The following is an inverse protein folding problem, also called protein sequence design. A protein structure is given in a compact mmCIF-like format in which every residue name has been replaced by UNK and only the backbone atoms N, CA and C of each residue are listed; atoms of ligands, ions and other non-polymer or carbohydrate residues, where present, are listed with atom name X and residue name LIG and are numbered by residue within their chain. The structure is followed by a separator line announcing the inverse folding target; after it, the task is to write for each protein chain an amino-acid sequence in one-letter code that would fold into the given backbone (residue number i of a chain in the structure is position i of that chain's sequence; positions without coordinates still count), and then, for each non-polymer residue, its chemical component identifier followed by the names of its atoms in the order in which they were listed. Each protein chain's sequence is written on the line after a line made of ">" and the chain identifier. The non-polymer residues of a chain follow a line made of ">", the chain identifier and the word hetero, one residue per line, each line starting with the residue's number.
data_IF_927557770001
#
_entry.id   IF_927557770001
#
_cell.length_a   1.000
_cell.length_b   1.000
_cell.length_c   1.000
_cell.angle_alpha   90.00
_cell.angle_beta   90.00
_cell.angle_gamma   90.00
#
_symmetry.space_group_name_H-M   'P 1'
#
loop_
_entity.id
_entity.type
_entity.pdbx_description
1 polymer ?
#
# COMPACT_ATOMS: atom_id res chain seq x y z
N UNK A 1 83.64 -19.01 10.20
CA UNK A 1 83.28 -17.40 10.77
C UNK A 1 81.82 -17.41 9.39
N UNK A 2 81.13 -18.30 9.53
CA UNK A 2 80.00 -18.27 8.43
C UNK A 2 78.38 -18.51 9.31
N UNK A 3 77.64 -17.82 9.55
CA UNK A 3 76.08 -17.76 10.06
C UNK A 3 75.41 -17.73 9.36
N UNK A 4 74.45 -18.74 8.96
CA UNK A 4 73.62 -19.08 8.31
C UNK A 4 71.74 -17.38 8.54
N UNK A 5 71.93 -17.02 8.20
CA UNK A 5 70.58 -16.09 7.51
C UNK A 5 69.36 -16.55 7.53
N UNK A 6 68.47 -16.96 8.33
CA UNK A 6 66.64 -17.21 8.01
C UNK A 6 66.32 -16.48 7.91
N UNK A 7 65.19 -16.05 6.96
CA UNK A 7 64.28 -15.22 6.63
C UNK A 7 63.43 -15.16 7.50
N UNK A 8 62.76 -13.70 8.50
CA UNK A 8 61.59 -13.97 9.22
C UNK A 8 60.72 -13.39 7.95
N UNK A 9 59.72 -13.96 7.74
CA UNK A 9 58.28 -13.14 6.75
C UNK A 9 57.54 -12.10 8.03
N UNK A 10 57.70 -11.01 7.60
CA UNK A 10 56.68 -9.67 8.11
C UNK A 10 54.96 -9.99 7.56
N UNK A 11 54.15 -10.79 8.45
CA UNK A 11 52.96 -10.56 8.29
C UNK A 11 52.37 -9.08 8.49
N UNK A 12 51.70 -8.91 7.52
CA UNK A 12 51.23 -7.53 7.88
C UNK A 12 49.86 -7.43 8.22
N UNK A 13 49.06 -7.59 9.34
CA UNK A 13 47.88 -7.50 9.70
C UNK A 13 47.44 -6.38 9.27
N UNK A 14 46.33 -6.55 8.49
CA UNK A 14 45.07 -5.61 8.03
C UNK A 14 44.49 -5.09 9.19
N UNK A 15 44.01 -4.08 9.66
CA UNK A 15 43.01 -3.91 10.46
C UNK A 15 42.20 -3.39 9.82
N UNK A 16 40.90 -4.29 9.29
CA UNK A 16 39.53 -3.56 8.89
C UNK A 16 38.58 -2.62 9.93
N UNK A 17 38.92 -2.21 10.14
CA UNK A 17 37.93 -0.96 11.02
C UNK A 17 36.36 -1.68 10.21
N UNK A 18 35.75 -2.15 10.70
CA UNK A 18 33.96 -2.32 10.82
C UNK A 18 33.63 -0.88 11.67
N UNK A 19 33.18 0.14 10.40
CA UNK A 19 33.15 1.30 11.30
C UNK A 19 31.53 0.80 11.07
N UNK A 20 31.04 0.55 12.45
CA UNK A 20 29.46 0.18 12.51
C UNK A 20 29.28 1.55 13.03
N UNK A 21 28.47 2.16 12.49
CA UNK A 21 27.88 3.87 12.17
C UNK A 21 26.74 3.15 12.76
N UNK A 22 26.44 3.62 14.00
CA UNK A 22 25.20 3.36 14.52
C UNK A 22 24.54 5.17 13.79
N UNK A 23 23.90 4.34 13.16
CA UNK A 23 23.19 5.55 11.84
C UNK A 23 22.04 5.99 12.92
N UNK A 24 22.08 6.92 13.58
CA UNK A 24 21.07 7.55 14.67
C UNK A 24 19.43 7.29 13.84
N UNK A 25 19.13 6.55 14.68
CA UNK A 25 17.54 6.01 13.96
C UNK A 25 16.50 7.23 14.00
N UNK A 26 16.02 7.74 12.92
CA UNK A 26 15.30 8.65 12.86
C UNK A 26 13.69 8.51 13.46
N UNK A 27 13.51 8.94 15.33
CA UNK A 27 12.91 9.14 16.34
C UNK A 27 12.23 9.85 17.04
N UNK A 28 10.76 10.03 16.45
CA UNK A 28 9.90 10.97 16.94
C UNK A 28 8.88 10.25 17.77
N UNK A 29 8.62 11.48 19.16
CA UNK A 29 7.74 10.55 19.73
C UNK A 29 6.82 12.16 20.67
N UNK A 30 5.56 11.82 20.34
CA UNK A 30 4.59 13.06 20.21
C UNK A 30 3.61 12.93 20.95
N UNK A 31 2.89 13.52 22.31
CA UNK A 31 2.28 13.74 23.19
C UNK A 31 0.86 14.64 23.08
N UNK A 32 -0.20 14.04 22.76
CA UNK A 32 -1.51 15.10 22.26
C UNK A 32 -2.26 15.46 23.38
N UNK A 33 -2.26 14.63 24.87
CA UNK A 33 -3.39 14.71 25.75
C UNK A 33 -2.85 16.29 26.38
N UNK A 34 -3.35 16.04 27.40
CA UNK A 34 -3.46 17.84 28.20
C UNK A 34 -2.63 17.95 29.34
N UNK A 35 -2.58 16.71 29.75
CA UNK A 35 -1.77 16.28 30.66
C UNK A 35 -0.08 16.41 31.16
N UNK A 36 0.39 16.02 32.09
CA UNK A 36 1.56 15.89 32.42
C UNK A 36 2.52 15.03 31.15
N UNK A 37 3.48 15.79 30.02
CA UNK A 37 3.84 15.14 29.37
C UNK A 37 5.20 13.93 29.68
N UNK A 38 5.07 12.85 29.32
CA UNK A 38 6.15 11.50 29.27
C UNK A 38 7.39 12.02 29.20
N UNK A 39 8.51 11.72 29.64
CA UNK A 39 9.64 12.13 28.90
C UNK A 39 10.29 11.61 28.04
N UNK A 40 11.09 12.80 26.88
CA UNK A 40 11.29 12.39 26.00
C UNK A 40 10.35 12.39 24.68
N UNK A 41 9.02 12.84 25.08
CA UNK A 41 7.77 12.95 24.36
C UNK A 41 7.91 14.76 24.08
N UNK A 42 7.43 14.85 22.47
CA UNK A 42 7.20 16.77 22.28
C UNK A 42 6.08 16.46 22.37
N UNK A 43 5.19 17.82 22.76
CA UNK A 43 3.78 18.07 23.31
C UNK A 43 3.18 18.84 21.68
N UNK A 44 2.22 18.06 21.30
CA UNK A 44 1.61 19.09 20.10
C UNK A 44 0.35 19.79 20.80
N UNK A 45 0.10 21.16 20.53
CA UNK A 45 -1.00 21.76 20.75
C UNK A 45 -1.79 22.23 19.61
N UNK A 46 -3.21 21.95 19.87
CA UNK A 46 -4.43 21.80 19.41
C UNK A 46 -4.45 22.97 18.40
N UNK A 47 -3.85 23.94 18.49
CA UNK A 47 -3.26 24.82 17.04
C UNK A 47 -1.97 24.43 16.85
N UNK A 48 -1.15 23.63 16.32
CA UNK A 48 -0.15 23.09 15.75
C UNK A 48 0.10 22.71 14.54
N UNK A 49 -0.35 23.47 13.43
CA UNK A 49 -0.39 23.42 12.01
C UNK A 49 1.30 22.92 11.45
N UNK A 50 0.90 21.71 10.49
CA UNK A 50 2.01 21.31 9.87
C UNK A 50 2.80 22.70 9.09
N UNK A 51 3.86 22.70 9.04
CA UNK A 51 4.82 23.52 8.11
C UNK A 51 5.95 22.71 7.62
N UNK A 52 6.77 23.22 6.90
CA UNK A 52 7.76 22.86 6.34
C UNK A 52 9.21 22.83 7.42
N UNK A 53 9.46 24.12 7.92
CA UNK A 53 10.19 24.31 9.15
C UNK A 53 10.16 23.48 10.28
N UNK A 54 8.50 23.76 10.67
CA UNK A 54 8.42 22.82 12.15
C UNK A 54 8.72 21.19 11.88
N UNK A 55 8.69 21.13 10.49
CA UNK A 55 8.45 19.39 10.11
C UNK A 55 7.36 18.73 11.18
N UNK A 56 6.79 19.22 11.62
CA UNK A 56 5.72 18.38 12.23
C UNK A 56 4.35 19.13 12.39
N UNK A 57 2.85 18.40 12.61
CA UNK A 57 2.02 19.11 13.00
C UNK A 57 0.35 18.86 12.39
N UNK A 58 -0.79 19.01 12.50
CA UNK A 58 -1.86 19.26 11.86
C UNK A 58 -1.84 19.61 10.27
N UNK A 59 -2.55 18.56 9.60
CA UNK A 59 -2.14 19.04 8.13
C UNK A 59 -3.63 19.44 7.55
N UNK A 60 -3.93 20.01 6.53
CA UNK A 60 -4.88 20.11 5.72
C UNK A 60 -6.15 20.57 6.92
N UNK A 61 -5.59 21.76 7.40
CA UNK A 61 -6.83 22.49 8.05
C UNK A 61 -7.47 21.60 8.95
N UNK A 62 -7.03 20.51 9.25
CA UNK A 62 -7.85 20.17 10.28
C UNK A 62 -7.18 19.96 11.55
N UNK A 63 -8.15 19.66 12.85
CA UNK A 63 -7.82 19.83 14.03
C UNK A 63 -8.40 18.45 14.58
N UNK A 64 -7.56 18.35 15.72
CA UNK A 64 -8.33 17.56 16.88
C UNK A 64 -8.54 17.76 17.77
N UNK A 65 -10.53 17.86 17.36
CA UNK A 65 -11.31 18.36 18.38
C UNK A 65 -12.05 17.53 19.32
N UNK A 66 -11.89 16.45 19.17
CA UNK A 66 -12.71 15.45 19.45
C UNK A 66 -14.38 15.29 19.89
N UNK A 67 -14.51 16.11 18.24
CA UNK A 67 -16.22 15.74 17.91
C UNK A 67 -16.17 14.68 16.80
N UNK A 68 -15.42 13.76 17.04
CA UNK A 68 -15.32 12.64 15.87
C UNK A 68 -15.68 12.92 14.43
N UNK A 69 -14.81 14.14 14.43
CA UNK A 69 -14.08 14.47 12.71
C UNK A 69 -13.06 14.22 12.70
N UNK A 70 -12.45 13.86 11.27
CA UNK A 70 -11.42 13.43 11.07
C UNK A 70 -10.17 14.19 11.06
N UNK A 71 -9.06 13.87 11.64
CA UNK A 71 -7.87 14.51 11.25
C UNK A 71 -6.84 13.88 10.59
N UNK A 72 -5.49 15.31 10.07
CA UNK A 72 -4.73 14.54 9.65
C UNK A 72 -3.44 15.48 10.14
N UNK A 73 -2.78 14.44 10.89
CA UNK A 73 -1.08 14.84 11.16
C UNK A 73 0.05 14.30 10.24
N UNK A 74 0.81 15.14 10.06
CA UNK A 74 2.05 15.03 9.06
C UNK A 74 3.34 15.13 9.91
N UNK A 75 4.43 14.52 9.37
CA UNK A 75 5.91 14.07 10.45
C UNK A 75 6.66 14.16 9.17
N UNK A 76 7.65 15.19 8.39
CA UNK A 76 8.67 15.55 8.07
C UNK A 76 9.46 14.18 7.94
N UNK A 77 9.68 13.01 7.18
CA UNK A 77 10.73 11.84 7.19
C UNK A 77 11.04 11.44 5.86
N UNK A 78 12.24 11.43 5.97
CA UNK A 78 13.20 11.16 4.46
C UNK A 78 12.21 9.39 4.09
N UNK A 79 12.68 9.45 2.99
CA UNK A 79 11.86 8.12 2.63
C UNK A 79 12.39 6.89 3.36
N UNK A 80 11.60 5.54 3.20
CA UNK A 80 12.29 4.70 4.20
C UNK A 80 10.72 3.86 4.93
N UNK A 81 11.34 2.93 5.48
CA UNK A 81 10.58 2.30 6.69
C UNK A 81 9.94 3.04 7.53
N UNK A 82 8.64 3.19 8.51
CA UNK A 82 8.57 3.33 9.81
C UNK A 82 8.12 2.78 10.35
N UNK A 83 8.14 2.12 11.12
CA UNK A 83 7.21 1.94 12.84
C UNK A 83 6.77 2.81 13.63
N UNK A 84 5.57 2.99 13.15
CA UNK A 84 4.34 3.51 13.91
C UNK A 84 3.84 2.71 15.41
N UNK A 85 3.81 3.66 16.20
CA UNK A 85 3.49 3.40 17.46
C UNK A 85 1.92 4.33 17.76
N UNK A 86 1.29 3.80 17.59
CA UNK A 86 -0.39 4.99 18.29
C UNK A 86 -0.68 4.67 19.71
N UNK A 87 -1.02 5.33 20.49
CA UNK A 87 -1.84 5.12 21.84
C UNK A 87 -2.89 5.73 21.76
N UNK A 88 -4.01 5.12 21.39
CA UNK A 88 -5.31 5.32 20.99
C UNK A 88 -6.28 5.34 22.11
N UNK A 89 -6.75 6.57 22.40
CA UNK A 89 -8.34 6.25 23.51
C UNK A 89 -8.44 8.04 23.99
N UNK A 90 -9.31 8.01 25.00
CA UNK A 90 -10.05 9.33 25.36
C UNK A 90 -9.95 8.76 26.93
N UNK A 91 -9.82 10.28 27.90
CA UNK A 91 -9.79 9.76 29.45
C UNK A 91 -11.38 9.78 29.98
N UNK A 92 -12.49 10.09 28.91
CA UNK A 92 -14.00 11.10 29.21
C UNK A 92 -14.31 10.43 28.05
N UNK A 93 -14.30 9.85 27.12
CA UNK A 93 -15.57 9.79 26.33
C UNK A 93 -14.86 8.19 25.68
N UNK A 94 -16.03 7.56 25.14
CA UNK A 94 -15.42 6.01 24.14
C UNK A 94 -15.08 6.73 22.93
N UNK A 95 -14.06 5.50 22.59
CA UNK A 95 -13.42 6.20 20.47
C UNK A 95 -13.94 5.08 20.15
N UNK A 96 -14.10 5.33 18.50
CA UNK A 96 -13.48 4.09 17.56
C UNK A 96 -12.77 4.65 16.72
N UNK A 97 -11.28 4.55 16.75
CA UNK A 97 -10.48 5.09 15.49
C UNK A 97 -9.87 3.99 14.52
N UNK A 98 -10.23 4.64 13.54
CA UNK A 98 -9.71 4.02 11.94
C UNK A 98 -8.18 4.98 12.11
N UNK A 99 -6.76 3.88 11.64
CA UNK A 99 -5.92 4.65 11.06
C UNK A 99 -5.51 4.56 9.50
N UNK A 100 -5.77 5.40 8.93
CA UNK A 100 -5.03 5.07 7.15
C UNK A 100 -3.56 6.07 6.83
N UNK A 101 -2.46 5.95 6.46
CA UNK A 101 -1.58 6.69 5.71
C UNK A 101 -1.80 6.41 4.48
N UNK A 102 -0.39 7.91 4.14
CA UNK A 102 -0.74 8.83 3.04
C UNK A 102 -2.26 8.92 2.08
N UNK A 103 -2.10 8.64 1.02
CA UNK A 103 -3.37 8.11 0.34
C UNK A 103 -4.41 6.86 0.50
N UNK A 104 -4.86 7.43 1.87
CA UNK A 104 -5.69 6.16 2.35
C UNK A 104 -5.52 4.72 2.65
N UNK A 105 -4.12 4.26 3.00
CA UNK A 105 -3.90 2.99 3.01
C UNK A 105 -4.20 2.92 4.31
N UNK A 106 -5.18 1.69 4.71
CA UNK A 106 -5.63 0.97 5.73
C UNK A 106 -5.02 0.56 6.89
N UNK A 107 -4.27 0.93 7.96
CA UNK A 107 -3.62 0.94 9.07
C UNK A 107 -4.02 0.04 10.14
N UNK A 108 -5.28 0.75 10.54
CA UNK A 108 -5.98 0.16 11.97
C UNK A 108 -7.33 0.32 11.24
N UNK A 109 -8.18 -0.71 11.51
CA UNK A 109 -9.68 -0.86 11.41
C UNK A 109 -10.25 -0.36 12.90
N UNK A 110 -10.80 0.22 12.89
CA UNK A 110 -12.35 0.96 13.64
C UNK A 110 -11.85 0.59 15.39
N UNK A 111 -10.33 0.67 15.83
CA UNK A 111 -10.27 0.64 17.20
C UNK A 111 -10.78 0.97 18.50
N UNK A 112 -11.58 -0.21 19.20
CA UNK A 112 -12.45 0.70 19.97
C UNK A 112 -12.16 0.38 21.18
N UNK A 113 -12.13 2.32 21.90
CA UNK A 113 -11.45 1.86 23.41
C UNK A 113 -12.45 2.66 24.16
N UNK A 114 -12.66 2.48 25.40
CA UNK A 114 -13.86 2.76 26.32
C UNK A 114 -13.07 4.62 26.96
N UNK A 115 -14.00 4.73 27.37
CA UNK A 115 -13.66 5.67 28.11
C UNK A 115 -12.21 6.02 29.27
N UNK A 116 -11.37 6.14 29.68
CA UNK A 116 -10.47 6.34 30.59
C UNK A 116 -9.58 5.02 29.79
N UNK A 117 -9.52 3.69 29.02
CA UNK A 117 -9.21 3.21 28.06
C UNK A 117 -7.99 3.98 27.40
N UNK A 118 -7.29 2.89 27.03
CA UNK A 118 -6.20 3.60 26.06
C UNK A 118 -5.20 2.30 25.71
N UNK A 119 -5.20 2.53 24.64
CA UNK A 119 -4.75 0.79 23.18
C UNK A 119 -3.85 1.17 22.50
N UNK A 120 -2.62 0.35 23.08
CA UNK A 120 -1.25 0.84 21.67
C UNK A 120 -1.66 0.02 20.50
N UNK A 121 -1.23 0.57 19.49
CA UNK A 121 -1.78 -0.19 18.32
C UNK A 121 -0.15 0.00 17.52
N UNK A 122 0.42 -0.52 16.81
CA UNK A 122 1.79 -0.65 15.90
C UNK A 122 1.68 -1.48 14.67
N UNK A 123 2.49 -0.73 13.35
CA UNK A 123 2.12 -0.97 12.00
C UNK A 123 3.58 0.06 11.76
N UNK A 124 3.43 -0.56 9.99
CA UNK A 124 4.85 -0.06 9.59
C UNK A 124 4.10 0.61 8.21
N UNK A 125 4.46 1.94 7.96
CA UNK A 125 4.50 2.49 6.94
C UNK A 125 5.99 2.52 5.59
N UNK A 126 5.34 2.36 4.92
CA UNK A 126 6.52 2.82 3.59
C UNK A 126 6.24 4.05 3.06
N UNK A 127 7.26 4.94 3.38
CA UNK A 127 7.29 6.54 2.91
C UNK A 127 8.42 6.33 1.60
N UNK A 128 8.03 7.08 0.35
CA UNK A 128 8.69 6.67 -0.89
C UNK A 128 8.92 8.49 -1.35
N UNK A 129 9.65 8.57 -2.29
CA UNK A 129 10.02 9.36 -3.08
C UNK A 129 10.26 9.46 -4.16
N UNK A 130 10.06 10.45 -5.44
CA UNK A 130 9.95 10.01 -6.61
C UNK A 130 11.60 10.13 -7.14
N UNK A 131 12.62 10.06 -6.62
CA UNK A 131 14.18 10.05 -6.31
C UNK A 131 14.78 9.03 -6.80
N UNK A 132 15.72 8.69 -7.72
CA UNK A 132 15.96 7.77 -8.35
C UNK A 132 17.47 8.32 -7.95
N UNK A 133 18.78 6.99 -7.51
CA UNK A 133 20.01 7.23 -7.85
C UNK A 133 20.55 8.32 -9.29
N UNK A 134 21.62 8.47 -8.57
CA UNK A 134 21.84 9.65 -9.93
C UNK A 134 21.22 10.99 -10.73
N UNK A 135 20.23 11.67 -9.74
CA UNK A 135 19.20 12.37 -10.07
C UNK A 135 18.42 12.35 -11.25
N UNK A 136 17.97 10.86 -11.46
CA UNK A 136 16.93 10.69 -12.26
C UNK A 136 15.76 10.37 -11.14
N UNK A 137 14.80 10.78 -11.47
CA UNK A 137 13.46 10.94 -10.96
C UNK A 137 12.20 9.96 -11.45
N UNK A 138 11.15 9.24 -10.99
CA UNK A 138 10.08 8.70 -11.92
C UNK A 138 9.39 10.07 -12.25
N UNK A 139 8.87 9.66 -13.57
CA UNK A 139 7.87 10.60 -13.96
C UNK A 139 6.35 10.68 -13.76
N UNK A 140 6.32 11.65 -13.32
CA UNK A 140 4.49 11.44 -12.17
C UNK A 140 3.68 12.09 -13.02
N UNK A 141 2.58 11.37 -13.64
CA UNK A 141 1.52 11.87 -13.96
C UNK A 141 1.01 13.65 -13.15
N UNK A 142 0.86 14.88 -14.02
CA UNK A 142 0.27 15.82 -13.57
C UNK A 142 -0.76 15.89 -11.50
N UNK A 143 -1.72 14.65 -12.02
CA UNK A 143 -2.64 14.30 -10.94
C UNK A 143 -1.73 13.48 -9.52
N UNK A 144 -0.61 13.31 -9.71
CA UNK A 144 -0.03 12.56 -8.61
C UNK A 144 0.87 13.56 -8.04
N UNK A 145 1.16 14.79 -8.26
CA UNK A 145 2.09 15.96 -7.84
C UNK A 145 1.91 16.19 -6.63
N UNK A 146 0.56 16.39 -6.62
CA UNK A 146 -0.98 16.82 -5.39
C UNK A 146 -1.04 15.31 -4.15
N UNK A 147 -0.55 14.17 -4.69
CA UNK A 147 -0.85 12.98 -4.19
C UNK A 147 0.10 12.72 -3.12
N UNK A 148 -0.90 12.39 -1.59
CA UNK A 148 0.12 11.86 -0.46
C UNK A 148 1.51 10.86 -0.70
N UNK A 149 1.35 10.14 -1.59
CA UNK A 149 2.26 9.59 -1.91
C UNK A 149 3.68 9.32 -2.70
N UNK A 150 4.15 10.67 -2.90
CA UNK A 150 5.39 11.09 -3.70
C UNK A 150 5.87 12.04 -2.87
N UNK A 151 5.66 12.79 -1.68
CA UNK A 151 6.34 14.01 -1.10
C UNK A 151 7.57 13.30 0.44
N UNK A 152 8.25 14.43 1.09
CA UNK A 152 8.92 14.24 1.69
C UNK A 152 8.53 13.89 3.22
N UNK A 153 6.91 13.69 3.48
CA UNK A 153 6.64 13.53 5.01
C UNK A 153 5.64 11.98 5.06
N UNK A 154 5.73 11.92 6.21
CA UNK A 154 4.47 10.73 6.44
C UNK A 154 3.37 11.63 6.91
N UNK A 155 2.15 11.31 6.40
CA UNK A 155 0.73 11.35 6.61
C UNK A 155 -0.24 10.48 7.07
N UNK A 156 -0.38 11.00 8.84
CA UNK A 156 -1.71 9.94 9.03
C UNK A 156 -2.45 10.63 8.96
N UNK A 157 -4.05 9.78 8.76
CA UNK A 157 -5.50 10.17 8.73
C UNK A 157 -5.71 8.93 10.09
N UNK A 158 -6.56 10.16 10.97
CA UNK A 158 -7.18 9.47 12.22
C UNK A 158 -8.89 9.77 11.87
N UNK A 159 -9.50 8.89 11.86
CA UNK A 159 -11.24 8.69 11.66
C UNK A 159 -12.25 8.07 11.92
N UNK A 160 -13.27 8.12 12.14
CA UNK A 160 -14.20 7.28 12.73
C UNK A 160 -14.01 7.92 14.31
N UNK A 161 -15.07 8.17 15.24
CA UNK A 161 -14.69 9.06 16.17
C UNK A 161 -13.19 9.27 16.99
N UNK A 162 -12.27 9.66 16.68
CA UNK A 162 -11.08 9.65 16.60
C UNK A 162 -10.64 10.06 18.23
N UNK A 163 -9.25 9.17 18.72
CA UNK A 163 -9.15 10.15 19.73
C UNK A 163 -7.42 9.38 19.76
N UNK A 164 -6.63 10.08 19.80
CA UNK A 164 -4.91 9.67 19.63
C UNK A 164 -4.21 10.51 20.99
N UNK A 165 -3.76 10.13 21.96
CA UNK A 165 -3.04 9.95 23.45
C UNK A 165 -1.57 10.40 23.10
N UNK A 166 -0.92 9.50 22.18
CA UNK A 166 0.13 9.87 22.27
C UNK A 166 0.92 8.89 20.48
N UNK A 167 2.27 8.67 19.87
CA UNK A 167 2.72 8.64 18.74
C UNK A 167 4.23 8.75 18.97
N UNK A 168 4.65 7.31 18.92
CA UNK A 168 6.06 7.18 18.02
C UNK A 168 6.46 6.42 17.03
N UNK A 169 7.36 7.29 16.41
CA UNK A 169 7.76 7.34 14.51
C UNK A 169 9.27 6.50 14.87
N UNK A 170 9.61 5.90 14.51
CA UNK A 170 10.69 5.18 14.23
C UNK A 170 11.41 4.62 12.72
N UNK A 171 12.25 4.96 11.94
CA UNK A 171 12.59 4.66 10.84
C UNK A 171 12.98 3.16 11.13
N UNK A 172 12.86 1.82 10.27
CA UNK A 172 13.27 1.00 10.67
C UNK A 172 14.09 0.18 9.33
N UNK A 173 14.78 -0.35 9.06
CA UNK A 173 15.78 -1.40 8.02
C UNK A 173 15.73 -2.69 8.11
N UNK A 174 14.66 -3.07 8.86
CA UNK A 174 14.49 -4.74 9.93
C UNK A 174 12.94 -5.19 9.07
N UNK A 175 12.46 -4.73 7.92
CA UNK A 175 10.89 -5.39 7.50
C UNK A 175 11.08 -5.42 6.28
N UNK A 176 10.37 -6.56 6.02
CA UNK A 176 10.03 -7.15 4.26
C UNK A 176 9.40 -6.12 3.72
N UNK A 177 9.69 -6.01 2.60
CA UNK A 177 8.98 -4.65 1.72
C UNK A 177 8.11 -5.32 0.81
N UNK A 178 6.96 -5.32 0.48
CA UNK A 178 6.02 -5.61 0.12
C UNK A 178 6.04 -4.72 -1.37
N UNK A 179 6.90 -4.31 -2.37
CA UNK A 179 6.10 -3.15 -3.27
C UNK A 179 5.19 -4.13 -4.68
N UNK A 180 4.60 -2.81 -5.10
CA UNK A 180 3.07 -2.95 -5.80
C UNK A 180 3.08 -2.30 -6.79
N UNK A 181 3.75 -3.14 -7.90
CA UNK A 181 3.30 -2.42 -9.22
C UNK A 181 2.12 -2.88 -9.72
N UNK A 182 1.68 -2.10 -10.28
CA UNK A 182 0.11 -2.24 -10.87
C UNK A 182 -0.52 -0.70 -11.18
N UNK A 183 -2.30 -1.14 -11.39
CA UNK A 183 -2.83 -0.24 -12.19
C UNK A 183 -3.99 0.67 -11.33
N UNK A 184 -5.18 0.99 -11.73
CA UNK A 184 -5.96 1.80 -11.00
C UNK A 184 -6.69 0.60 -9.84
N UNK A 185 -7.19 -0.56 -10.40
CA UNK A 185 -7.13 -1.54 -9.31
C UNK A 185 -5.97 -2.03 -8.06
N UNK A 186 -4.60 -1.15 -8.00
CA UNK A 186 -3.94 -1.74 -6.94
C UNK A 186 -3.53 -0.09 -6.37
N UNK A 187 -3.52 1.12 -7.07
CA UNK A 187 -2.85 2.21 -6.37
C UNK A 187 -3.66 2.43 -5.46
N UNK A 188 -2.83 3.42 -4.60
CA UNK A 188 -3.37 4.30 -3.62
C UNK A 188 -4.48 5.24 -4.18
N UNK A 189 -5.50 5.27 -3.93
CA UNK A 189 -7.00 6.55 -4.59
C UNK A 189 -6.64 7.36 -3.14
N UNK A 190 -6.85 8.37 -3.35
CA UNK A 190 -6.79 9.64 -2.42
C UNK A 190 -7.95 9.87 -1.76
N UNK A 191 -9.16 10.00 -2.82
CA UNK A 191 -10.49 10.18 -2.92
C UNK A 191 -11.37 9.70 -2.95
N UNK A 192 -12.43 9.82 -1.59
CA UNK A 192 -13.67 9.14 -2.10
C UNK A 192 -14.68 9.10 -3.07
N UNK A 193 -15.10 8.44 -3.48
CA UNK A 193 -15.96 6.97 -3.31
C UNK A 193 -14.52 5.65 -3.50
N UNK A 194 -13.43 6.12 -3.93
CA UNK A 194 -13.05 5.38 -5.36
C UNK A 194 -11.76 4.21 -3.93
N UNK A 195 -11.52 2.84 -3.81
CA UNK A 195 -10.86 2.10 -3.24
C UNK A 195 -9.83 1.19 -4.09
N UNK A 196 -8.91 0.66 -4.01
CA UNK A 196 -7.94 -0.02 -4.37
C UNK A 196 -7.72 -1.51 -4.03
N UNK A 197 -7.71 -2.83 -3.96
CA UNK A 197 -7.10 -3.84 -3.16
C UNK A 197 -5.63 -3.39 -2.35
N UNK A 198 -4.41 -3.33 -3.32
CA UNK A 198 -3.45 -2.63 -2.57
C UNK A 198 -3.41 -1.10 -1.71
N UNK A 199 -4.19 -0.43 -1.47
CA UNK A 199 -4.51 0.23 -0.10
C UNK A 199 -5.33 -0.52 1.06
N UNK A 200 -5.86 -1.31 0.78
CA UNK A 200 -6.54 -2.26 1.57
C UNK A 200 -5.70 -3.09 2.53
N UNK A 201 -4.78 -4.15 1.62
CA UNK A 201 -3.93 -5.02 2.15
C UNK A 201 -2.80 -4.86 3.42
N UNK A 202 -2.60 -3.42 3.93
CA UNK A 202 -1.34 -3.35 5.08
C UNK A 202 -1.82 -3.55 6.23
N UNK A 203 -3.76 -3.14 6.77
CA UNK A 203 -4.25 -4.01 7.64
C UNK A 203 -4.62 -4.89 7.96
N UNK A 204 -3.92 -6.33 6.97
CA UNK A 204 -3.86 -7.64 7.51
C UNK A 204 -2.68 -7.97 7.97
N UNK A 205 -1.64 -6.99 8.11
CA UNK A 205 0.18 -7.54 8.57
C UNK A 205 0.38 -6.99 9.90
N UNK A 206 1.11 -7.80 10.69
CA UNK A 206 1.14 -7.30 11.58
C UNK A 206 2.84 -6.70 11.72
N UNK A 207 3.74 -5.52 11.99
CA UNK A 207 5.05 -5.43 12.09
C UNK A 207 5.91 -6.24 12.30
N UNK A 208 6.72 -6.38 10.82
CA UNK A 208 7.43 -7.36 10.36
C UNK A 208 7.71 -7.05 8.59
N UNK A 209 6.58 -6.79 8.02
CA UNK A 209 5.90 -6.26 6.69
C UNK A 209 5.46 -5.27 6.20
N UNK A 210 6.22 -4.32 5.34
CA UNK A 210 6.01 -3.07 4.72
C UNK A 210 5.14 -2.84 3.54
N UNK A 211 4.06 -2.32 2.74
CA UNK A 211 3.59 -2.29 1.75
C UNK A 211 4.14 -1.08 1.18
N UNK A 212 4.97 -1.07 -0.04
CA UNK A 212 5.27 -0.10 -0.81
C UNK A 212 4.33 0.23 -2.33
N UNK A 213 3.52 0.67 -2.28
CA UNK A 213 2.62 0.77 -3.69
C UNK A 213 3.02 2.06 -4.26
N UNK A 214 3.69 1.57 -5.61
CA UNK A 214 3.94 1.81 -6.68
C UNK A 214 3.14 2.34 -7.25
N UNK A 215 1.64 1.63 -7.84
CA UNK A 215 0.69 1.57 -8.72
C UNK A 215 0.45 2.87 -9.17
N UNK A 216 -0.25 3.25 -9.91
CA UNK A 216 -1.02 4.53 -10.88
C UNK A 216 -1.97 4.29 -11.67
N UNK A 217 -3.26 4.72 -11.30
CA UNK A 217 -4.22 4.58 -12.59
C UNK A 217 -3.78 4.91 -14.32
N UNK A 218 -4.73 4.25 -14.57
CA UNK A 218 -4.14 3.72 -16.32
C UNK A 218 -2.77 3.52 -16.80
N UNK A 219 -1.99 2.62 -15.93
CA UNK A 219 -0.35 2.09 -16.32
C UNK A 219 -0.60 0.93 -16.91
N UNK A 220 0.25 0.56 -17.93
CA UNK A 220 0.88 -0.96 -17.86
C UNK A 220 1.97 -0.57 -18.08
N UNK A 221 2.41 -2.49 -18.16
CA UNK A 221 3.54 -2.71 -18.24
C UNK A 221 4.48 -2.01 -18.62
N UNK A 222 4.34 -1.59 -19.51
CA UNK A 222 5.43 -0.58 -21.04
C UNK A 222 5.28 0.76 -20.16
N UNK A 223 4.21 1.49 -19.61
CA UNK A 223 4.47 2.95 -18.68
C UNK A 223 4.71 2.71 -17.43
N UNK A 224 4.76 1.69 -16.90
CA UNK A 224 5.87 1.59 -15.72
C UNK A 224 6.93 1.19 -15.81
N UNK A 225 7.61 1.25 -16.88
CA UNK A 225 8.75 1.04 -16.94
C UNK A 225 9.15 2.49 -17.53
N UNK A 226 8.52 3.09 -18.93
CA UNK A 226 8.70 3.80 -19.53
C UNK A 226 9.12 5.38 -18.30
N UNK A 227 8.04 5.35 -17.29
CA UNK A 227 7.78 6.30 -15.79
C UNK A 227 9.25 5.76 -15.28
N UNK A 228 9.86 5.04 -15.21
CA UNK A 228 11.07 4.49 -14.68
C UNK A 228 10.84 4.15 -13.37
N UNK A 229 9.74 3.66 -12.58
CA UNK A 229 8.88 3.08 -11.43
C UNK A 229 9.57 2.10 -10.97
N UNK A 230 9.70 0.78 -12.02
CA UNK A 230 10.18 -0.51 -12.23
C UNK A 230 11.82 -0.07 -11.45
N UNK A 231 12.19 0.79 -12.33
CA UNK A 231 14.18 1.61 -11.77
C UNK A 231 13.94 2.29 -10.49
N UNK A 232 12.65 2.77 -9.80
CA UNK A 232 12.72 3.18 -8.69
C UNK A 232 12.61 2.17 -7.14
N UNK A 233 11.93 1.24 -7.92
CA UNK A 233 11.64 -0.03 -6.76
C UNK A 233 12.69 -0.51 -6.58
N UNK A 234 13.80 -0.94 -8.06
CA UNK A 234 14.87 -1.80 -7.93
C UNK A 234 16.00 -0.91 -7.23
N UNK A 235 16.14 0.42 -7.20
CA UNK A 235 16.83 1.06 -6.46
C UNK A 235 16.86 1.09 -4.93
N UNK A 236 15.87 1.26 -4.44
CA UNK A 236 15.79 1.00 -3.25
C UNK A 236 15.26 -0.84 -2.52
N UNK A 237 15.18 -1.66 -3.07
CA UNK A 237 14.89 -2.72 -2.86
C UNK A 237 16.30 -4.02 -2.48
N UNK A 238 15.36 -4.29 -1.36
CA UNK A 238 16.87 -5.07 -0.73
C UNK A 238 16.97 -6.76 -0.96
N UNK A 239 17.37 -7.50 -0.83
CA UNK A 239 17.06 -9.25 -1.04
C UNK A 239 15.86 -9.52 -0.02
N UNK A 240 15.38 -10.26 -0.42
CA UNK A 240 14.11 -11.17 0.36
C UNK A 240 12.97 -10.37 0.59
N UNK A 241 12.80 -9.01 -0.26
CA UNK A 241 11.78 -7.88 -0.36
C UNK A 241 11.01 -8.27 -1.47
N UNK A 242 9.65 -8.73 -1.50
CA UNK A 242 8.51 -8.86 -2.59
C UNK A 242 8.56 -7.89 -3.50
N UNK A 243 7.95 -7.83 -4.80
CA UNK A 243 7.76 -7.44 -6.09
C UNK A 243 6.31 -7.83 -6.30
N UNK A 244 4.96 -7.60 -6.10
CA UNK A 244 3.81 -7.54 -6.59
C UNK A 244 3.40 -7.33 -8.10
N UNK A 245 3.29 -8.15 -8.89
CA UNK A 245 3.12 -7.44 -10.40
C UNK A 245 1.35 -7.80 -10.47
N UNK A 246 1.02 -6.62 -11.03
CA UNK A 246 -0.62 -6.99 -11.56
C UNK A 246 -0.95 -6.15 -13.00
N UNK A 247 -1.16 -6.46 -14.06
CA UNK A 247 -1.24 -5.88 -15.16
C UNK A 247 -1.98 -6.63 -15.97
N UNK A 248 -2.57 -5.42 -17.31
CA UNK A 248 -3.47 -6.74 -18.30
C UNK A 248 -4.68 -5.97 -18.79
N UNK A 249 -5.54 -4.59 -17.63
CA UNK A 249 -6.28 -4.11 -17.44
C UNK A 249 -6.22 -3.03 -18.71
N UNK A 250 -5.41 -2.38 -18.90
CA UNK A 250 -4.95 -1.33 -20.06
C UNK A 250 -3.92 -1.79 -21.15
N UNK A 251 -2.93 -2.91 -20.54
CA UNK A 251 -1.98 -3.54 -21.89
C UNK A 251 -2.93 -4.16 -23.18
N UNK A 252 -3.98 -4.88 -22.60
CA UNK A 252 -4.89 -5.05 -23.68
C UNK A 252 -5.32 -3.84 -24.62
N UNK A 253 -5.31 -2.68 -24.18
CA UNK A 253 -5.80 -1.52 -25.25
C UNK A 253 -4.61 -0.81 -25.88
N UNK A 254 -3.11 -1.27 -25.95
CA UNK A 254 -1.99 -1.23 -26.59
C UNK A 254 -2.22 -1.89 -27.79
N UNK A 255 -1.85 -0.65 -29.06
CA UNK A 255 -2.57 -0.84 -29.87
C UNK A 255 -0.98 -0.11 -31.17
N UNK A 256 0.04 -1.56 -31.10
CA UNK A 256 1.29 -1.57 -31.84
C UNK A 256 1.49 -3.15 -32.66
N UNK A 257 2.23 -3.51 -33.48
CA UNK A 257 2.28 -4.54 -34.16
C UNK A 257 2.93 -5.44 -33.15
N UNK A 258 3.69 -5.13 -32.47
CA UNK A 258 4.57 -6.25 -30.96
C UNK A 258 3.12 -5.90 -30.09
N UNK A 259 1.94 -5.61 -30.14
CA UNK A 259 1.29 -5.73 -28.59
C UNK A 259 0.12 -6.18 -28.65
N UNK A 260 0.05 -7.21 -27.42
CA UNK A 260 -0.89 -8.45 -27.08
C UNK A 260 -0.36 -9.31 -26.31
N UNK A 261 -1.41 -10.09 -25.57
CA UNK A 261 -1.22 -10.83 -24.49
C UNK A 261 0.25 -11.49 -24.36
N UNK A 262 0.63 -12.44 -25.40
CA UNK A 262 1.30 -13.60 -25.48
C UNK A 262 2.54 -12.92 -26.13
N UNK A 263 2.54 -11.40 -26.13
CA UNK A 263 3.89 -10.58 -27.14
C UNK A 263 4.25 -9.74 -26.05
N UNK A 264 4.24 -8.26 -26.40
CA UNK A 264 5.02 -7.25 -25.47
C UNK A 264 4.24 -7.66 -23.81
N UNK A 265 3.12 -7.73 -24.22
CA UNK A 265 2.59 -8.23 -22.32
C UNK A 265 3.51 -9.17 -21.78
N UNK A 266 4.05 -10.27 -21.76
CA UNK A 266 4.54 -11.73 -21.48
C UNK A 266 6.24 -11.14 -21.56
N UNK A 267 6.55 -10.45 -22.53
CA UNK A 267 7.92 -9.96 -22.52
C UNK A 267 8.64 -9.51 -21.65
N UNK A 268 7.23 -8.11 -21.35
CA UNK A 268 7.23 -6.83 -20.16
C UNK A 268 7.41 -7.35 -18.47
N UNK A 269 6.66 -8.42 -18.95
CA UNK A 269 6.49 -9.36 -17.30
C UNK A 269 7.51 -10.10 -16.98
N UNK A 270 8.15 -10.53 -17.75
CA UNK A 270 9.33 -11.29 -17.56
C UNK A 270 10.14 -10.72 -17.56
N UNK A 271 10.22 -8.93 -17.93
CA UNK A 271 11.57 -8.12 -17.41
C UNK A 271 11.42 -8.11 -15.69
N UNK A 272 10.20 -7.54 -15.59
CA UNK A 272 9.69 -7.42 -14.00
C UNK A 272 10.32 -8.54 -13.37
N UNK A 273 10.32 -9.91 -13.34
CA UNK A 273 10.68 -10.83 -13.04
C UNK A 273 11.79 -11.22 -13.05
N UNK A 274 12.39 -10.65 -14.13
CA UNK A 274 14.07 -11.07 -14.22
C UNK A 274 14.76 -10.09 -13.55
N UNK A 275 14.27 -8.63 -13.68
CA UNK A 275 15.28 -7.31 -12.80
C UNK A 275 14.72 -7.66 -10.98
N UNK A 276 13.69 -7.71 -11.05
CA UNK A 276 13.69 -8.60 -9.29
C UNK A 276 14.73 -9.72 -9.03
N UNK A 277 14.53 -10.90 -9.70
CA UNK A 277 15.52 -12.20 -9.02
C UNK A 277 17.11 -11.35 -9.33
N UNK A 278 17.28 -10.35 -10.09
CA UNK A 278 18.65 -9.78 -9.90
C UNK A 278 18.82 -8.91 -8.34
N UNK A 279 18.31 -8.41 -8.08
CA UNK A 279 18.28 -7.78 -6.82
C UNK A 279 18.44 -8.78 -5.45
N UNK A 280 17.92 -9.88 -6.03
CA UNK A 280 17.63 -10.76 -4.46
C UNK A 280 16.06 -10.88 -4.69
N UNK A 281 15.41 -9.87 -4.63
CA UNK A 281 13.73 -9.83 -4.37
C UNK A 281 12.94 -11.10 -4.87
N UNK A 282 11.69 -11.34 -4.55
CA UNK A 282 10.80 -12.38 -4.91
C UNK A 282 9.80 -11.85 -5.95
N UNK A 283 9.54 -11.90 -6.80
CA UNK A 283 8.41 -11.97 -7.79
C UNK A 283 7.85 -12.89 -7.55
N UNK A 284 6.36 -11.54 -7.71
CA UNK A 284 5.05 -12.76 -8.02
C UNK A 284 3.93 -12.29 -8.76
N UNK A 285 3.67 -12.89 -9.41
CA UNK A 285 2.86 -12.45 -10.53
C UNK A 285 1.75 -12.84 -10.03
N UNK A 286 0.55 -11.55 -10.21
CA UNK A 286 -0.67 -11.38 -9.53
C UNK A 286 -1.62 -11.62 -10.99
N UNK A 287 -2.57 -11.99 -11.44
CA UNK A 287 -3.29 -11.61 -12.53
C UNK A 287 -4.21 -10.42 -12.37
N UNK A 288 -4.68 -9.85 -13.28
CA UNK A 288 -5.16 -8.83 -13.16
C UNK A 288 -6.65 -9.21 -12.47
N UNK A 289 -7.46 -8.35 -11.83
CA UNK A 289 -8.72 -8.84 -11.44
C UNK A 289 -9.90 -8.97 -12.64
N UNK A 290 -11.11 -9.71 -12.30
CA UNK A 290 -11.90 -9.80 -13.42
C UNK A 290 -12.69 -8.54 -13.55
N UNK A 291 -13.34 -7.92 -14.62
CA UNK A 291 -14.00 -6.78 -14.64
C UNK A 291 -15.61 -7.07 -14.36
N UNK A 292 -16.54 -6.27 -13.94
CA UNK A 292 -17.57 -6.59 -13.53
C UNK A 292 -18.70 -6.64 -15.13
N UNK A 293 -18.20 -7.91 -15.39
CA UNK A 293 -19.01 -8.22 -16.90
C UNK A 293 -20.02 -9.20 -17.35
N UNK A 294 -21.25 -9.13 -17.07
CA UNK A 294 -21.96 -10.42 -16.91
C UNK A 294 -22.78 -10.82 -18.41
N UNK A 295 -22.87 -11.77 -18.75
CA UNK A 295 -23.94 -12.62 -19.48
C UNK A 295 -24.44 -13.67 -18.43
N UNK A 296 -25.93 -13.73 -18.82
CA UNK A 296 -27.03 -14.39 -18.24
C UNK A 296 -26.34 -15.33 -16.89
N UNK A 297 -26.22 -14.32 -16.38
CA UNK A 297 -26.00 -14.42 -15.06
C UNK A 297 -24.91 -14.79 -14.28
N UNK A 298 -23.53 -14.60 -15.32
CA UNK A 298 -22.53 -15.06 -14.74
C UNK A 298 -21.17 -14.32 -15.29
N UNK A 299 -20.36 -14.41 -15.13
CA UNK A 299 -18.92 -13.21 -14.97
C UNK A 299 -18.68 -14.02 -16.55
N UNK A 300 -18.16 -12.89 -17.52
CA UNK A 300 -17.75 -13.50 -18.46
C UNK A 300 -15.91 -12.67 -18.91
N UNK A 301 -15.43 -13.66 -19.30
CA UNK A 301 -13.45 -13.16 -19.73
C UNK A 301 -13.80 -11.77 -20.61
N UNK A 302 -13.75 -10.79 -20.33
CA UNK A 302 -13.61 -9.34 -21.33
C UNK A 302 -12.24 -8.84 -21.11
N UNK A 303 -11.62 -9.50 -20.64
CA UNK A 303 -10.22 -9.08 -20.54
C UNK A 303 -8.80 -10.23 -21.90
N UNK A 304 -9.62 -10.90 -22.07
CA UNK A 304 -8.88 -11.00 -23.67
C UNK A 304 -7.55 -12.98 -22.73
N UNK A 305 -6.73 -12.71 -23.58
CA UNK A 305 -5.96 -13.52 -23.00
C UNK A 305 -4.98 -13.03 -22.08
N UNK A 306 -4.80 -12.00 -21.16
CA UNK A 306 -4.13 -11.56 -20.46
C UNK A 306 -3.63 -12.20 -19.23
N UNK A 307 -5.07 -12.61 -18.64
CA UNK A 307 -4.63 -13.55 -17.09
C UNK A 307 -4.02 -14.41 -17.90
N UNK A 308 -4.13 -15.25 -18.77
CA UNK A 308 -3.74 -16.84 -19.17
C UNK A 308 -2.10 -16.50 -19.55
N UNK A 309 -2.13 -15.38 -20.42
CA UNK A 309 -0.76 -14.91 -20.39
C UNK A 309 0.18 -14.44 -19.38
N UNK A 310 -0.46 -14.12 -18.17
CA UNK A 310 0.40 -13.82 -16.89
C UNK A 310 0.52 -15.28 -16.13
N UNK A 311 -0.83 -16.01 -15.71
CA UNK A 311 -0.35 -17.77 -15.84
C UNK A 311 0.39 -18.36 -16.01
N UNK A 312 0.62 -17.91 -17.27
CA UNK A 312 1.71 -19.09 -19.02
C UNK A 312 3.17 -18.41 -17.86
N UNK A 313 3.31 -16.73 -17.45
CA UNK A 313 4.68 -16.68 -17.33
C UNK A 313 5.05 -17.06 -15.91
N UNK A 314 4.33 -17.19 -14.93
CA UNK A 314 4.32 -17.31 -13.67
C UNK A 314 4.70 -18.86 -13.84
N UNK A 315 4.07 -19.50 -15.05
CA UNK A 315 4.86 -21.16 -14.55
C UNK A 315 5.82 -21.35 -15.14
N UNK A 316 6.38 -20.51 -16.44
CA UNK A 316 7.30 -20.70 -17.15
C UNK A 316 8.61 -19.72 -16.39
N UNK A 317 8.65 -19.17 -15.80
CA UNK A 317 9.58 -18.28 -14.80
C UNK A 317 9.63 -18.79 -13.59
N UNK A 318 9.17 -20.02 -13.28
CA UNK A 318 8.85 -20.76 -12.23
C UNK A 318 9.07 -19.72 -10.58
N UNK A 319 8.02 -18.88 -10.52
CA UNK A 319 7.71 -17.78 -9.84
C UNK A 319 6.10 -17.56 -9.20
N UNK A 320 6.03 -17.94 -7.97
CA UNK A 320 4.41 -17.77 -7.33
C UNK A 320 3.66 -17.19 -8.24
N UNK A 321 2.56 -17.55 -8.67
CA UNK A 321 1.09 -16.84 -8.70
C UNK A 321 0.14 -16.48 -7.69
N UNK A 322 -0.51 -15.14 -7.95
CA UNK A 322 -1.51 -15.48 -7.20
C UNK A 322 -2.71 -14.90 -7.90
N UNK A 323 -3.80 -16.05 -8.30
CA UNK A 323 -4.77 -16.20 -9.07
C UNK A 323 -5.90 -15.50 -9.06
N UNK A 324 -5.84 -13.72 -9.16
CA UNK A 324 -6.82 -12.70 -8.57
C UNK A 324 -7.58 -13.02 -9.45
N UNK A 325 -7.53 -13.37 -10.65
CA UNK A 325 -8.81 -12.87 -11.68
C UNK A 325 -9.76 -14.34 -11.15
N UNK A 326 -9.04 -15.65 -10.94
CA UNK A 326 -10.24 -16.55 -10.65
C UNK A 326 -11.10 -16.22 -9.07
N UNK A 327 -10.51 -15.94 -9.08
CA UNK A 327 -10.73 -15.17 -6.93
C UNK A 327 -11.41 -14.25 -7.19
N UNK A 328 -11.74 -13.34 -7.97
CA UNK A 328 -12.63 -12.21 -8.15
C UNK A 328 -13.54 -12.72 -9.47
N UNK A 329 -13.49 -13.73 -10.26
CA UNK A 329 -14.18 -14.11 -10.84
C UNK A 329 -15.28 -15.06 -9.68
N UNK A 330 -14.94 -15.40 -8.77
CA UNK A 330 -15.49 -16.47 -7.79
C UNK A 330 -16.86 -15.22 -7.17
N UNK A 331 -15.60 -14.15 -6.59
CA UNK A 331 -16.62 -13.15 -5.49
C UNK A 331 -17.71 -12.53 -6.48
N UNK A 332 -17.78 -12.21 -7.82
CA UNK A 332 -18.12 -11.41 -8.28
C UNK A 332 -19.62 -12.17 -8.82
N UNK A 333 -19.24 -13.78 -9.07
CA UNK A 333 -20.11 -14.57 -9.49
C UNK A 333 -21.17 -14.91 -8.45
N UNK A 334 -20.57 -14.98 -7.05
CA UNK A 334 -21.31 -14.98 -5.26
C UNK A 334 -21.93 -13.83 -4.90
N UNK A 335 -21.92 -12.66 -5.15
CA UNK A 335 -22.67 -11.18 -5.56
C UNK A 335 -23.52 -11.31 -6.31
N UNK A 336 -23.72 -12.08 -7.61
CA UNK A 336 -24.58 -12.05 -8.79
C UNK A 336 -24.41 -10.49 -8.93
N UNK A 337 -25.28 -10.27 -10.52
CA UNK A 337 -25.06 -9.08 -11.19
C UNK A 337 -25.50 -7.93 -10.27
N UNK A 338 -26.40 -7.91 -9.84
CA UNK A 338 -27.35 -6.85 -8.95
C UNK A 338 -26.16 -6.80 -7.88
N UNK A 339 -26.29 -7.43 -7.03
CA UNK A 339 -25.30 -6.74 -5.74
C UNK A 339 -24.27 -6.73 -5.77
N UNK A 340 -23.59 -6.95 -7.15
CA UNK A 340 -22.23 -6.93 -7.24
C UNK A 340 -21.86 -5.51 -7.32
N UNK A 341 -22.59 -4.48 -7.71
CA UNK A 341 -22.37 -3.20 -8.13
C UNK A 341 -22.25 -2.50 -6.59
N UNK A 342 -22.59 -3.41 -5.21
CA UNK A 342 -22.21 -3.32 -4.21
C UNK A 342 -20.23 -2.44 -4.05
N UNK A 343 -19.69 -3.67 -4.58
CA UNK A 343 -18.72 -3.84 -4.72
C UNK A 343 -17.56 -2.75 -5.85
N UNK A 344 -18.48 -1.95 -6.38
CA UNK A 344 -17.93 -0.79 -6.94
C UNK A 344 -18.52 0.48 -6.74
N UNK A 345 -17.89 1.40 -7.88
CA UNK A 345 -18.72 2.82 -7.55
C UNK A 345 -20.00 3.18 -8.65
N UNK A 346 -20.74 2.49 -7.90
CA UNK A 346 -22.41 2.87 -8.40
C UNK A 346 -22.83 3.35 -6.79
N UNK A 347 -23.16 4.77 -7.66
CA UNK A 347 -23.84 5.97 -6.52
C UNK A 347 -24.69 6.57 -7.02
N UNK A 348 -25.86 6.74 -6.20
CA UNK A 348 -27.09 7.44 -6.80
C UNK A 348 -26.34 8.93 -6.77
N UNK A 349 -27.03 9.98 -7.31
CA UNK A 349 -26.53 11.56 -7.58
C UNK A 349 -26.71 12.00 -6.11
N UNK A 350 -26.05 12.78 -6.09
CA UNK A 350 -25.46 13.37 -4.29
C UNK A 350 -24.85 12.69 -3.29
N UNK A 351 -24.54 11.45 -3.98
CA UNK A 351 -23.96 10.47 -2.45
C UNK A 351 -23.15 11.39 -2.00
N UNK A 352 -21.92 11.89 -3.18
CA UNK A 352 -20.37 12.86 -2.03
C UNK A 352 -21.01 14.33 -3.11
N UNK A 353 -20.23 15.07 -2.41
CA UNK A 353 -20.22 16.56 -2.60
C UNK A 353 -19.53 17.00 -4.27
N UNK A 354 -20.74 17.70 -4.99
CA UNK A 354 -20.29 17.95 -6.09
C UNK A 354 -20.45 16.68 -7.38
N UNK A 355 -21.53 15.92 -6.63
CA UNK A 355 -22.38 15.56 -7.87
C UNK A 355 -23.05 14.92 -8.37
N UNK A 356 -23.73 15.84 -8.85
CA UNK A 356 -24.84 16.01 -9.53
C UNK A 356 -25.30 14.41 -10.47
N UNK A 357 -24.67 13.85 -10.65
CA UNK A 357 -24.58 12.95 -11.65
C UNK A 357 -24.91 11.60 -11.30
N UNK A 358 -25.14 10.39 -10.94
CA UNK A 358 -25.03 8.69 -10.79
C UNK A 358 -23.73 8.69 -11.34
N UNK A 359 -23.11 8.03 -10.14
CA UNK A 359 -21.30 7.10 -10.55
C UNK A 359 -22.33 5.52 -10.96
N UNK A 360 -21.16 4.98 -12.04
CA UNK A 360 -21.99 3.79 -12.89
C UNK A 360 -20.61 3.58 -13.17
N UNK A 361 -19.66 2.30 -12.33
CA UNK A 361 -18.39 2.37 -12.56
C UNK A 361 -18.55 0.83 -13.09
N UNK A 362 -17.92 -0.11 -13.70
CA UNK A 362 -17.56 -1.66 -14.04
C UNK A 362 -16.37 -2.23 -13.67
N UNK A 363 -15.59 -1.04 -13.39
CA UNK A 363 -14.26 -1.60 -13.63
C UNK A 363 -13.29 -0.86 -11.86
N UNK A 364 -13.68 0.28 -11.49
CA UNK A 364 -13.40 1.28 -10.12
C UNK A 364 -14.31 0.21 -9.04
N UNK A 365 -13.52 0.04 -8.14
CA UNK A 365 -13.79 -0.38 -7.12
C UNK A 365 -14.02 0.82 -5.81
N UNK A 366 -15.37 0.55 -4.76
CA UNK A 366 -15.13 1.41 -3.64
C UNK A 366 -14.68 0.69 -2.47
N UNK A 367 -14.53 1.70 -1.16
CA UNK A 367 -13.79 0.57 -0.27
C UNK A 367 -14.25 -0.66 -0.18
N UNK A 368 -15.58 -1.09 0.11
CA UNK A 368 -16.15 -2.45 0.28
C UNK A 368 -15.30 -3.25 -0.60
N UNK A 369 -15.76 -3.28 -2.51
CA UNK A 369 -15.14 -4.13 -3.26
C UNK A 369 -13.52 -4.39 -2.92
N UNK A 370 -12.63 -3.04 -2.70
CA UNK A 370 -11.02 -3.20 -2.73
C UNK A 370 -10.73 -3.74 -0.96
N UNK A 371 -11.83 -3.75 -0.38
CA UNK A 371 -11.02 -4.51 0.91
C UNK A 371 -11.81 -6.31 0.65
N UNK A 372 -12.67 -6.58 0.15
CA UNK A 372 -12.65 -8.59 -0.06
C UNK A 372 -11.75 -8.52 -1.33
N UNK A 373 -11.30 -7.77 -1.83
CA UNK A 373 -10.49 -8.04 -3.35
C UNK A 373 -9.04 -8.20 -2.58
N UNK A 374 -8.92 -7.74 -1.40
CA UNK A 374 -7.93 -7.82 -0.65
C UNK A 374 -7.74 -9.04 -0.01
N UNK A 375 -9.04 -9.40 0.69
CA UNK A 375 -8.95 -10.74 1.41
C UNK A 375 -8.39 -12.16 -0.11
N UNK A 376 -9.54 -11.70 -1.05
CA UNK A 376 -8.83 -12.85 -2.01
C UNK A 376 -7.34 -12.55 -1.95
N UNK A 377 -6.74 -11.82 -2.16
CA UNK A 377 -4.87 -11.76 -2.40
C UNK A 377 -4.17 -11.80 -1.06
N UNK A 378 -5.14 -12.19 0.46
CA UNK A 378 -4.67 -13.35 1.37
C UNK A 378 -4.63 -14.58 1.17
N UNK A 379 -6.12 -14.89 0.48
CA UNK A 379 -6.09 -16.22 -0.17
C UNK A 379 -5.08 -16.58 -1.18
N UNK A 380 -4.76 -16.37 -1.75
CA UNK A 380 -3.97 -16.06 -2.58
C UNK A 380 -2.14 -16.15 -2.32
N UNK A 381 -1.84 -15.37 -1.28
CA UNK A 381 -0.81 -15.40 -0.42
C UNK A 381 -1.01 -16.83 0.54
N UNK A 382 -1.56 -17.43 1.16
CA UNK A 382 -1.28 -18.25 2.09
C UNK A 382 -1.35 -19.87 0.53
N UNK A 383 -2.18 -19.32 -0.26
CA UNK A 383 -2.28 -21.00 -1.42
C UNK A 383 -1.01 -20.98 -2.11
N UNK A 384 -0.26 -20.03 -2.27
CA UNK A 384 1.35 -20.03 -3.10
C UNK A 384 2.42 -20.02 -1.91
N UNK A 385 1.99 -20.52 -0.91
CA UNK A 385 2.55 -20.81 0.05
C UNK A 385 3.57 -19.28 0.88
N UNK A 386 3.53 -18.42 0.40
CA UNK A 386 4.52 -17.00 0.27
C UNK A 386 4.79 -16.99 1.79
N UNK A 387 6.03 -16.75 2.23
CA UNK A 387 6.30 -16.37 3.99
C UNK A 387 5.91 -14.91 4.76
N UNK A 388 5.13 -14.16 3.52
CA UNK A 388 4.37 -13.32 4.14
C UNK A 388 3.28 -13.88 5.06
N UNK A 389 2.63 -14.94 5.26
CA UNK A 389 1.92 -15.46 5.62
C UNK A 389 1.85 -15.49 7.11
N UNK A 390 3.09 -16.27 7.53
CA UNK A 390 4.12 -15.96 8.93
C UNK A 390 3.70 -14.43 9.54
N UNK A 391 2.92 -13.21 8.73
CA UNK A 391 2.89 -12.03 9.28
C UNK A 391 1.47 -11.51 9.15
N UNK A 392 0.59 -12.72 8.80
CA UNK A 392 -0.56 -12.09 9.07
C UNK A 392 -1.19 -11.90 10.46
N UNK A 393 -1.87 -10.99 10.76
CA UNK A 393 -2.42 -10.58 12.34
C UNK A 393 -3.58 -12.00 13.02
N UNK A 394 -3.90 -12.37 11.95
CA UNK A 394 -4.94 -13.77 11.81
C UNK A 394 -4.72 -14.36 11.08
N UNK A 395 -3.57 -15.18 10.90
CA UNK A 395 -3.32 -16.52 9.58
C UNK A 395 -3.75 -17.78 9.60
N UNK A 396 -4.82 -17.83 10.99
CA UNK A 396 -6.30 -19.20 10.52
C UNK A 396 -7.39 -18.16 9.94
N UNK A 397 -7.50 -17.53 10.14
CA UNK A 397 -9.14 -16.64 9.43
C UNK A 397 -8.75 -17.43 7.98
N UNK A 398 -10.05 -17.65 7.42
CA UNK A 398 -9.83 -17.99 5.63
C UNK A 398 -11.11 -17.13 5.40
N UNK A 399 -10.82 -16.77 4.31
CA UNK A 399 -12.00 -15.83 3.32
C UNK A 399 -12.48 -17.48 2.25
N UNK A 400 -13.67 -16.99 1.98
CA UNK A 400 -14.06 -17.66 0.86
C UNK A 400 -14.87 -16.53 -0.12
N UNK A 401 -14.31 -16.37 -1.02
CA UNK A 401 -14.88 -15.68 -2.19
C UNK A 401 -16.45 -16.18 -2.53
N UNK A 402 -16.56 -17.47 -2.57
CA UNK A 402 -17.92 -17.39 -2.70
C UNK A 402 -18.99 -17.11 -1.45
N UNK A 403 -18.62 -16.62 -0.73
CA UNK A 403 -19.18 -16.17 0.39
C UNK A 403 -18.76 -15.16 1.14
N UNK A 404 -18.47 -14.09 0.26
CA UNK A 404 -18.51 -12.69 0.49
C UNK A 404 -18.89 -12.30 1.51
N UNK A 405 -18.39 -11.25 2.79
CA UNK A 405 -18.72 -10.62 3.93
C UNK A 405 -20.02 -9.79 3.49
N UNK A 406 -21.15 -9.56 4.27
CA UNK A 406 -22.01 -8.42 4.02
C UNK A 406 -21.66 -6.99 4.32
N UNK A 407 -22.16 -6.72 2.93
CA UNK A 407 -21.95 -4.64 2.57
C UNK A 407 -21.99 -4.20 4.08
N UNK A 408 -23.48 -4.70 4.77
CA UNK A 408 -24.49 -3.83 5.68
C UNK A 408 -23.02 -4.24 6.92
N UNK A 409 -21.85 -4.91 6.91
CA UNK A 409 -21.15 -5.20 8.30
C UNK A 409 -20.06 -4.00 8.11
N UNK A 410 -19.65 -3.79 6.39
CA UNK A 410 -18.96 -3.08 6.32
C UNK A 410 -18.46 -1.65 6.27
N UNK A 411 -17.88 -1.03 7.58
CA UNK A 411 -17.70 0.50 8.02
C UNK A 411 -16.53 0.81 7.64
N UNK A 412 -16.56 1.87 6.82
CA UNK A 412 -15.70 2.81 6.24
C UNK A 412 -16.02 4.12 6.81
N UNK A 413 -15.30 4.74 7.96
CA UNK A 413 -15.49 6.09 7.97
C UNK A 413 -14.62 7.13 6.97
N UNK A 414 -15.97 7.98 6.21
CA UNK A 414 -14.90 8.66 4.82
C UNK A 414 -13.67 9.66 5.40
N UNK A 415 -12.62 9.94 3.99
CA UNK A 415 -12.13 10.78 4.47
C UNK A 415 -12.71 12.20 3.75
N UNK A 416 -12.40 13.52 4.73
CA UNK A 416 -12.55 14.69 4.31
C UNK A 416 -13.04 14.82 2.67
N UNK A 417 -12.12 14.04 1.63
CA UNK A 417 -11.69 14.55 0.34
C UNK A 417 -12.51 13.53 -0.45
N UNK A 418 -13.22 14.02 -1.47
CA UNK A 418 -13.64 13.37 -2.31
C UNK A 418 -13.64 13.88 -3.51
N UNK A 419 -13.92 12.74 -4.54
CA UNK A 419 -13.59 13.39 -6.41
C UNK A 419 -14.59 12.37 -6.79
N UNK A 420 -15.29 13.37 -7.99
CA UNK A 420 -16.43 12.74 -8.77
C UNK A 420 -15.43 12.08 -10.43
N UNK A 421 -14.25 12.77 -10.32
CA UNK A 421 -13.12 12.44 -11.34
C UNK A 421 -13.04 11.08 -11.06
N UNK A 422 -13.56 9.81 -12.50
CA UNK A 422 -13.06 8.94 -12.41
C UNK A 422 -11.69 8.69 -12.76
N UNK A 423 -10.88 7.23 -11.92
CA UNK A 423 -9.87 7.21 -12.27
C UNK A 423 -9.28 6.63 -13.70
N UNK A 424 -7.97 7.10 -13.73
CA UNK A 424 -7.69 6.46 -15.20
C UNK A 424 -8.23 4.99 -15.64
N UNK A 425 -7.80 4.50 -16.53
CA UNK A 425 -7.74 2.64 -16.66
C UNK A 425 -9.46 2.30 -16.98
N UNK A 426 -10.00 2.68 -17.77
CA UNK A 426 -10.76 1.97 -18.41
C UNK A 426 -11.01 1.95 -20.12
#
# INVERSE_FOLDING_TARGET
>A
MMMNLKPFITVLLAFTLWNTGIHAQVKFKFDFGAGKIADGYTRVLPDQSYSKENGYGFDFNTVMTGSGTPFYFSVKVPEGNYKITVTLGDPKKASQTTVKAESRRLMLEAVPAKAGEFIKKTFIVNIKDRNINNGEQVALKPRELTKLDWDDKLTLEFAGPPALKAMEITKVEDQITVYLAGNSTVVNQDDEPWGSWGQMIPRFFKPGVSFANHAESGLTLGSFIGSKRLKKVLSVMKSGDYLFIEFGHNDQKDKGPNDGAYKSYTERLKTFVIETKKKGGIPVIVTSTSRRSFENGKIVNSLGDFPDAARKVAASENVALIDLNALTTTLFNALGEESSKKAFVHYPANSYPGQDKPLADNTHFNTYGAYEISKCVIEGIKSAKLDLAKYLINPKAKFDPAKPDAVEDWHWPESPKSSVVKPDGN
#
